data_IF_838359025214
#
_entry.id   IF_838359025214
#
_cell.length_a   1.000
_cell.length_b   1.000
_cell.length_c   1.000
_cell.angle_alpha   90.00
_cell.angle_beta   90.00
_cell.angle_gamma   90.00
#
_symmetry.space_group_name_H-M   'P 1'
#
loop_
_entity.id
_entity.type
_entity.pdbx_description
1 polymer ?
#
# COMPACT_ATOMS: atom_id res chain seq x y z
N UNK A 1 -17.45 31.13 -6.53
CA UNK A 1 -16.32 30.59 -7.81
C UNK A 1 -17.30 29.83 -8.92
N UNK A 2 -18.26 29.59 -8.42
CA UNK A 2 -19.44 28.09 -9.40
C UNK A 2 -19.53 29.38 -10.56
N UNK A 3 -19.77 30.30 -9.94
CA UNK A 3 -20.40 31.74 -11.10
C UNK A 3 -19.43 32.35 -12.02
N UNK A 4 -18.24 32.38 -11.60
CA UNK A 4 -17.34 32.42 -12.78
C UNK A 4 -16.88 31.49 -13.35
N UNK A 5 -16.75 30.13 -13.08
CA UNK A 5 -15.79 29.16 -13.62
C UNK A 5 -16.92 27.88 -14.10
N UNK A 6 -18.31 27.88 -13.44
CA UNK A 6 -19.20 27.04 -14.01
C UNK A 6 -19.15 25.77 -13.29
N UNK A 7 -20.21 25.36 -12.50
CA UNK A 7 -20.14 24.22 -11.55
C UNK A 7 -19.64 22.89 -12.09
N UNK A 8 -19.96 22.63 -13.17
CA UNK A 8 -19.44 22.00 -14.13
C UNK A 8 -18.17 21.91 -13.90
N UNK A 9 -17.14 22.36 -13.67
CA UNK A 9 -15.62 22.79 -13.90
C UNK A 9 -15.24 22.05 -12.60
N UNK A 10 -16.13 22.46 -11.29
CA UNK A 10 -15.25 22.43 -10.51
C UNK A 10 -14.99 20.83 -10.51
N UNK A 11 -13.44 20.50 -10.19
CA UNK A 11 -12.92 18.98 -9.65
C UNK A 11 -12.65 18.51 -8.39
N UNK A 12 -11.70 19.43 -7.39
CA UNK A 12 -12.31 19.25 -6.14
C UNK A 12 -11.68 20.26 -5.29
N UNK A 13 -11.94 20.04 -3.85
CA UNK A 13 -10.52 20.90 -2.84
C UNK A 13 -9.64 19.99 -2.56
N UNK A 14 -8.75 20.37 -2.30
CA UNK A 14 -7.52 20.18 -1.24
C UNK A 14 -8.08 21.22 0.15
N UNK A 15 -7.84 20.34 0.88
CA UNK A 15 -7.24 20.60 2.36
C UNK A 15 -6.47 20.64 2.46
N UNK A 16 -5.24 21.86 2.83
CA UNK A 16 -4.39 22.07 3.42
C UNK A 16 -4.02 22.13 4.87
N UNK A 17 -3.34 21.41 5.63
CA UNK A 17 -2.54 21.48 6.83
C UNK A 17 -1.56 22.14 6.85
N UNK A 18 -2.07 23.81 7.50
CA UNK A 18 -0.94 24.85 7.44
C UNK A 18 -0.36 24.85 8.95
N UNK A 19 -0.65 24.33 9.99
CA UNK A 19 -0.16 24.64 10.77
C UNK A 19 -0.56 23.30 11.65
N UNK A 20 0.22 22.57 12.72
CA UNK A 20 0.56 21.91 13.70
C UNK A 20 0.12 22.12 14.38
N UNK A 21 -0.72 20.87 15.32
CA UNK A 21 -1.32 21.57 16.59
C UNK A 21 -0.61 21.89 17.87
N UNK A 22 1.00 21.67 17.94
CA UNK A 22 1.44 21.78 19.08
C UNK A 22 2.06 23.64 18.52
N UNK A 23 1.86 23.93 17.48
CA UNK A 23 2.35 25.63 16.96
C UNK A 23 1.52 26.69 17.10
N UNK A 24 0.71 27.15 18.14
CA UNK A 24 0.21 28.40 18.45
C UNK A 24 0.65 29.18 18.57
N UNK A 25 0.68 30.50 17.40
CA UNK A 25 1.79 31.49 17.41
C UNK A 25 1.14 32.51 17.91
N UNK A 26 -0.04 32.71 18.29
CA UNK A 26 -0.56 33.92 19.03
C UNK A 26 -1.37 33.11 19.88
N UNK A 27 -1.48 33.50 21.57
CA UNK A 27 -2.44 32.96 22.22
C UNK A 27 -3.68 33.74 22.35
N UNK A 28 -3.58 34.84 21.33
CA UNK A 28 -5.03 35.80 21.85
C UNK A 28 -6.20 35.39 20.70
N UNK A 29 -5.85 34.12 19.87
CA UNK A 29 -7.10 33.86 19.20
C UNK A 29 -8.24 33.02 20.01
N UNK A 30 -9.33 33.18 19.95
CA UNK A 30 -9.95 32.14 19.89
C UNK A 30 -10.52 30.88 19.39
N UNK A 31 -10.09 31.23 17.88
CA UNK A 31 -9.82 29.73 16.93
C UNK A 31 -8.30 30.05 16.35
N UNK A 32 -7.80 28.78 16.33
CA UNK A 32 -7.21 28.53 14.97
C UNK A 32 -7.30 28.19 13.79
N UNK A 33 -7.08 29.05 13.09
CA UNK A 33 -7.18 28.14 11.55
C UNK A 33 -6.01 27.04 11.26
N UNK A 34 -6.23 25.76 11.23
CA UNK A 34 -5.13 24.80 11.13
C UNK A 34 -5.36 24.17 9.07
N UNK A 35 -6.34 24.98 8.81
CA UNK A 35 -6.70 24.17 6.97
C UNK A 35 -7.32 24.91 6.08
N UNK A 36 -6.80 25.13 5.27
CA UNK A 36 -6.77 26.37 4.35
C UNK A 36 -7.17 25.82 3.16
N UNK A 37 -7.82 25.82 2.02
CA UNK A 37 -9.27 25.33 1.04
C UNK A 37 -8.02 25.86 -0.41
N UNK A 38 -7.57 24.71 -1.33
CA UNK A 38 -7.72 24.84 -2.87
C UNK A 38 -9.05 24.52 -3.71
N UNK A 39 -9.59 24.90 -3.75
CA UNK A 39 -10.42 24.88 -5.10
C UNK A 39 -10.13 24.51 -6.19
N UNK A 40 -10.74 23.34 -7.03
CA UNK A 40 -9.72 23.50 -8.00
C UNK A 40 -11.00 23.33 -9.56
N UNK A 41 -10.77 24.26 -10.87
CA UNK A 41 -11.54 24.46 -11.47
C UNK A 41 -10.44 24.21 -12.90
N UNK A 42 -11.21 23.04 -13.49
CA UNK A 42 -11.03 23.17 -15.23
C UNK A 42 -11.31 24.44 -15.84
N UNK A 43 -10.39 24.56 -17.02
CA UNK A 43 -11.10 25.55 -18.01
C UNK A 43 -12.18 25.16 -18.73
N UNK A 44 -12.20 23.89 -19.62
CA UNK A 44 -13.23 23.26 -19.98
C UNK A 44 -13.23 21.70 -20.21
N UNK A 45 -14.18 21.08 -20.21
CA UNK A 45 -14.74 19.32 -20.10
C UNK A 45 -13.13 19.14 -20.83
N UNK A 46 -12.24 19.61 -21.70
CA UNK A 46 -11.49 19.03 -22.48
C UNK A 46 -9.98 18.92 -21.82
N UNK A 47 -10.15 20.07 -20.78
CA UNK A 47 -9.40 20.34 -19.75
C UNK A 47 -8.33 19.28 -19.18
N UNK A 48 -7.26 18.94 -18.55
CA UNK A 48 -6.89 17.93 -17.93
C UNK A 48 -5.47 18.27 -17.31
N UNK A 49 -5.37 18.09 -16.28
CA UNK A 49 -4.07 18.27 -15.50
C UNK A 49 -2.85 17.49 -16.24
N UNK A 50 -1.78 18.44 -16.24
CA UNK A 50 -0.34 17.30 -16.69
C UNK A 50 0.02 16.26 -15.64
N UNK A 51 -0.01 15.12 -16.21
CA UNK A 51 0.69 14.06 -15.17
C UNK A 51 1.89 14.25 -15.18
N UNK A 52 2.65 14.64 -13.80
CA UNK A 52 3.76 14.11 -13.83
C UNK A 52 4.39 12.82 -13.55
N UNK A 53 5.19 12.91 -14.66
CA UNK A 53 5.50 11.04 -14.94
C UNK A 53 6.77 11.05 -14.66
N UNK A 54 6.51 10.62 -13.05
CA UNK A 54 8.04 10.49 -12.46
C UNK A 54 8.71 8.95 -13.31
N UNK A 55 9.85 9.46 -13.56
CA UNK A 55 11.01 8.63 -14.04
C UNK A 55 10.95 7.23 -13.01
N UNK A 56 10.18 6.00 -13.59
CA UNK A 56 10.40 4.55 -12.74
C UNK A 56 11.70 3.96 -12.99
N UNK A 57 12.55 4.03 -11.99
CA UNK A 57 13.50 3.26 -12.21
C UNK A 57 13.26 1.45 -11.42
N UNK A 58 13.56 0.29 -12.28
CA UNK A 58 13.24 -0.92 -11.92
C UNK A 58 14.68 -1.42 -10.74
N UNK A 59 15.00 -0.97 -10.72
CA UNK A 59 16.72 -0.75 -9.99
C UNK A 59 16.12 -0.87 -8.34
N UNK A 60 15.12 -0.91 -7.92
CA UNK A 60 14.67 -0.89 -6.42
C UNK A 60 14.48 -2.14 -6.17
N UNK A 61 13.63 -2.72 -7.22
CA UNK A 61 12.94 -3.82 -7.18
C UNK A 61 13.80 -4.67 -7.37
N UNK A 62 14.54 -5.11 -6.17
CA UNK A 62 15.42 -6.23 -6.63
C UNK A 62 15.34 -7.28 -5.50
N UNK A 63 14.21 -7.25 -4.51
CA UNK A 63 14.05 -8.44 -3.42
C UNK A 63 13.60 -9.15 -4.31
N UNK A 64 13.72 -11.02 -4.02
CA UNK A 64 13.04 -11.34 -4.53
C UNK A 64 12.45 -12.74 -3.62
N UNK A 65 11.58 -13.17 -3.33
CA UNK A 65 11.23 -14.36 -2.59
C UNK A 65 11.44 -15.78 -3.26
N UNK A 66 12.43 -16.47 -2.23
CA UNK A 66 12.86 -18.15 -2.35
C UNK A 66 11.91 -18.81 -1.31
N UNK A 67 10.98 -19.85 -1.75
CA UNK A 67 10.69 -20.75 -1.13
C UNK A 67 11.39 -21.69 -0.92
N UNK A 68 12.06 -22.12 0.23
CA UNK A 68 13.48 -23.25 0.05
C UNK A 68 12.74 -24.34 1.20
N UNK A 69 11.46 -24.36 1.77
CA UNK A 69 11.03 -25.75 2.22
C UNK A 69 9.65 -25.85 2.52
N UNK A 70 8.80 -26.75 3.25
CA UNK A 70 7.64 -26.83 3.44
C UNK A 70 6.46 -25.84 3.54
N UNK A 71 5.77 -26.30 3.20
CA UNK A 71 4.55 -25.43 3.64
C UNK A 71 3.32 -26.02 3.48
N UNK A 72 2.28 -25.32 3.94
CA UNK A 72 0.98 -25.83 4.12
C UNK A 72 0.33 -24.98 3.42
N UNK A 73 -0.95 -25.90 2.91
CA UNK A 73 -2.20 -25.03 2.12
C UNK A 73 -3.41 -25.21 2.84
N UNK A 74 -3.78 -23.71 2.70
CA UNK A 74 -4.87 -23.23 3.36
C UNK A 74 -6.38 -22.19 2.34
N UNK A 75 -7.34 -22.64 3.03
CA UNK A 75 -8.23 -21.44 2.02
C UNK A 75 -8.69 -20.31 2.87
N UNK A 76 -8.53 -19.15 2.15
CA UNK A 76 -8.62 -17.87 2.89
C UNK A 76 -10.08 -17.20 2.26
N UNK A 77 -10.72 -16.55 2.28
CA UNK A 77 -11.58 -15.80 1.64
C UNK A 77 -12.03 -16.32 0.42
N UNK A 78 -12.07 -17.72 -0.23
CA UNK A 78 -12.28 -17.93 -1.32
C UNK A 78 -11.21 -18.32 -2.29
N UNK A 79 -9.67 -18.20 -1.51
CA UNK A 79 -8.54 -18.13 -2.06
C UNK A 79 -7.63 -19.14 -1.78
N UNK A 80 -6.96 -20.06 -2.40
CA UNK A 80 -5.82 -20.78 -1.60
C UNK A 80 -4.68 -19.81 -1.22
N UNK A 81 -4.04 -20.10 -0.24
CA UNK A 81 -3.28 -19.75 0.60
C UNK A 81 -1.88 -20.69 0.67
N UNK A 82 -0.75 -20.48 0.50
CA UNK A 82 0.48 -21.90 0.81
C UNK A 82 1.12 -20.99 1.65
N UNK A 83 1.30 -21.33 2.86
CA UNK A 83 1.99 -20.59 3.97
C UNK A 83 3.28 -21.49 4.54
N UNK A 84 4.31 -20.17 4.62
CA UNK A 84 5.41 -20.74 4.49
C UNK A 84 5.77 -20.43 6.11
N UNK A 85 6.57 -21.28 7.41
CA UNK A 85 7.30 -20.79 8.53
C UNK A 85 8.53 -19.85 8.27
N UNK A 86 8.76 -19.46 9.17
CA UNK A 86 10.14 -18.57 8.96
C UNK A 86 11.57 -19.24 8.19
N UNK A 87 11.35 -19.98 8.43
CA UNK A 87 12.73 -20.95 8.06
C UNK A 87 12.60 -21.29 6.81
N UNK A 88 11.60 -21.28 6.18
CA UNK A 88 11.24 -22.13 5.12
C UNK A 88 10.65 -20.79 3.52
N UNK A 89 11.99 -19.96 3.92
CA UNK A 89 11.44 -18.84 3.07
C UNK A 89 12.57 -17.86 3.21
N UNK A 90 13.52 -17.46 2.19
CA UNK A 90 14.49 -16.30 2.69
C UNK A 90 14.06 -14.98 1.52
N UNK A 91 14.37 -13.96 1.39
CA UNK A 91 14.87 -12.71 0.32
C UNK A 91 16.49 -13.14 0.11
N UNK A 92 16.04 -13.21 -1.82
CA UNK A 92 17.61 -12.89 -2.67
C UNK A 92 17.42 -11.67 -3.06
N UNK A 93 18.31 -11.19 -3.16
CA UNK A 93 19.11 -9.68 -3.30
C UNK A 93 19.77 -9.97 -4.68
N UNK A 94 19.10 -9.29 -6.12
CA UNK A 94 19.79 -9.68 -7.27
C UNK A 94 19.37 -8.38 -7.97
N UNK A 95 19.89 -7.97 -9.15
CA UNK A 95 19.19 -7.09 -10.01
C UNK A 95 18.13 -6.82 -10.27
N UNK A 96 17.61 -5.08 -10.03
CA UNK A 96 16.09 -4.95 -10.17
C UNK A 96 15.67 -5.05 -11.70
N UNK A 97 14.26 -5.73 -11.70
CA UNK A 97 14.06 -5.93 -13.22
C UNK A 97 12.57 -5.83 -12.89
N UNK A 98 12.13 -5.53 -14.04
CA UNK A 98 10.30 -5.52 -14.54
C UNK A 98 9.46 -6.83 -14.12
N UNK A 99 10.15 -7.71 -13.42
CA UNK A 99 9.51 -8.99 -13.53
C UNK A 99 9.54 -9.28 -12.17
N UNK A 100 10.85 -8.93 -11.03
CA UNK A 100 11.08 -8.40 -9.60
C UNK A 100 9.64 -7.46 -9.25
N UNK A 101 9.38 -6.54 -9.95
CA UNK A 101 8.19 -5.64 -9.44
C UNK A 101 6.95 -6.36 -9.33
N UNK A 102 6.62 -7.69 -10.41
CA UNK A 102 5.70 -8.12 -10.49
C UNK A 102 5.65 -9.79 -9.31
N UNK A 103 6.39 -10.15 -9.24
CA UNK A 103 7.22 -11.40 -8.44
C UNK A 103 6.94 -10.72 -6.79
N UNK A 104 6.90 -9.74 -6.46
CA UNK A 104 7.27 -9.20 -5.31
C UNK A 104 6.26 -8.04 -4.42
N UNK A 105 5.16 -8.81 -4.10
CA UNK A 105 4.32 -7.64 -2.79
C UNK A 105 4.20 -8.63 -1.63
N UNK A 106 4.84 -7.95 -1.00
CA UNK A 106 5.05 -8.05 0.51
C UNK A 106 4.49 -6.62 1.14
N UNK A 107 3.24 -7.39 1.39
CA UNK A 107 2.33 -5.65 2.29
C UNK A 107 1.90 -6.53 3.35
N UNK A 108 2.61 -5.37 4.29
CA UNK A 108 2.18 -4.79 5.61
C UNK A 108 1.71 -4.04 6.11
N UNK A 109 0.48 -2.93 4.88
CA UNK A 109 0.15 -1.99 5.06
C UNK A 109 -1.39 -2.41 4.95
N UNK A 110 -2.29 -1.87 5.87
CA UNK A 110 -3.76 -1.79 5.78
C UNK A 110 -4.38 -0.58 4.98
N UNK A 111 -3.09 0.31 4.54
CA UNK A 111 -3.94 1.69 4.33
C UNK A 111 -4.32 1.58 2.46
N UNK A 112 -3.81 0.46 1.70
CA UNK A 112 -4.23 0.15 0.32
C UNK A 112 -5.47 -0.47 -0.12
N UNK A 113 -6.16 0.88 -0.37
CA UNK A 113 -8.25 0.26 -1.06
C UNK A 113 -7.82 -0.20 -2.09
N UNK A 114 -6.78 -1.56 -2.53
CA UNK A 114 -6.78 -2.16 -3.48
C UNK A 114 -6.99 -3.50 -3.19
N UNK A 115 -7.44 -4.59 -4.22
CA UNK A 115 -7.61 -5.97 -3.53
C UNK A 115 -6.63 -6.85 -2.54
N UNK A 116 -5.12 -6.37 -2.64
CA UNK A 116 -4.30 -7.22 -2.12
C UNK A 116 -4.17 -6.46 -0.76
N UNK A 117 -4.17 -5.50 -0.36
CA UNK A 117 -4.57 -4.55 1.36
C UNK A 117 -5.82 -4.76 1.67
N UNK A 118 -6.92 -4.96 1.12
CA UNK A 118 -8.57 -5.44 1.28
C UNK A 118 -8.09 -7.04 2.12
N UNK A 119 -7.05 -7.85 1.35
CA UNK A 119 -7.32 -9.29 1.50
C UNK A 119 -6.63 -9.59 2.66
N UNK A 120 -5.03 -8.40 2.99
CA UNK A 120 -4.32 -8.62 3.94
C UNK A 120 -5.22 -8.48 5.46
N UNK A 121 -5.90 -7.31 4.88
CA UNK A 121 -7.21 -6.50 6.08
C UNK A 121 -7.70 -7.54 6.84
N UNK A 122 -8.69 -8.17 5.63
CA UNK A 122 -9.36 -9.14 6.68
C UNK A 122 -9.12 -10.60 6.63
N UNK A 123 -8.26 -11.13 5.57
CA UNK A 123 -8.16 -12.30 6.38
C UNK A 123 -6.32 -13.12 6.89
N UNK A 124 -5.45 -12.09 6.82
CA UNK A 124 -4.14 -11.82 7.38
C UNK A 124 -3.78 -11.06 8.46
N UNK A 125 -5.01 -10.42 8.92
CA UNK A 125 -4.22 -9.51 10.17
C UNK A 125 -4.09 -10.01 11.18
N UNK A 126 -3.60 -10.35 12.41
CA UNK A 126 -3.63 -11.19 13.47
C UNK A 126 -3.34 -12.50 13.73
N UNK A 127 -2.95 -13.22 12.41
CA UNK A 127 -2.26 -14.59 12.05
C UNK A 127 -1.17 -15.01 12.49
N UNK A 128 -1.05 -14.07 12.74
CA UNK A 128 1.04 -14.12 13.70
C UNK A 128 0.54 -15.07 14.73
N UNK A 129 -0.39 -14.81 15.51
CA UNK A 129 -0.57 -15.77 16.76
C UNK A 129 -1.14 -17.39 16.62
N UNK A 130 -1.41 -17.66 15.18
CA UNK A 130 -1.52 -18.67 15.11
C UNK A 130 -0.75 -19.38 14.34
N UNK A 131 0.21 -18.37 12.96
CA UNK A 131 0.91 -19.61 12.30
C UNK A 131 2.56 -18.80 12.72
N UNK A 132 2.55 -18.41 14.03
CA UNK A 132 4.11 -17.92 14.01
C UNK A 132 4.53 -15.95 13.19
N UNK A 133 5.43 -15.72 14.07
CA UNK A 133 6.11 -14.68 13.33
C UNK A 133 7.23 -15.10 12.46
N UNK A 134 6.84 -13.81 11.63
CA UNK A 134 7.91 -14.13 10.37
C UNK A 134 7.79 -15.06 9.35
N UNK A 135 6.00 -15.12 9.30
CA UNK A 135 5.02 -16.39 8.24
C UNK A 135 5.34 -15.63 6.58
N UNK A 136 5.66 -16.28 5.78
CA UNK A 136 5.16 -15.88 4.49
C UNK A 136 4.17 -16.70 3.97
N UNK A 137 3.16 -15.74 3.02
CA UNK A 137 1.34 -16.34 2.83
C UNK A 137 2.14 -15.70 1.21
N UNK A 138 1.36 -16.99 0.46
CA UNK A 138 1.49 -16.95 -0.91
C UNK A 138 -0.02 -16.88 -1.07
N UNK A 139 -0.60 -16.16 -2.02
CA UNK A 139 -1.97 -16.07 -2.24
C UNK A 139 -2.47 -15.81 -3.60
N UNK A 140 -2.84 -17.27 -4.28
CA UNK A 140 -3.69 -17.09 -5.18
C UNK A 140 -4.91 -16.45 -5.76
N UNK A 141 -5.01 -16.02 -7.06
CA UNK A 141 -6.28 -15.68 -7.50
C UNK A 141 -6.27 -14.11 -6.77
N UNK A 142 -5.52 -13.58 -6.97
CA UNK A 142 -5.01 -12.17 -6.43
C UNK A 142 -3.78 -11.27 -7.25
N UNK A 143 -4.23 -10.31 -7.76
CA UNK A 143 -3.32 -9.66 -8.74
C UNK A 143 -3.91 -9.59 -10.55
N UNK A 144 -3.63 -8.72 -11.47
CA UNK A 144 -4.09 -8.79 -12.34
C UNK A 144 -3.35 -8.62 -13.63
N UNK A 145 -1.94 -9.32 -13.22
CA UNK A 145 -0.78 -9.51 -13.76
C UNK A 145 -0.30 -10.89 -14.69
N UNK A 146 0.34 -11.31 -14.65
CA UNK A 146 1.13 -12.89 -15.68
C UNK A 146 1.17 -13.71 -14.58
N UNK A 147 1.09 -12.95 -13.22
CA UNK A 147 1.48 -13.93 -11.96
C UNK A 147 0.05 -14.06 -11.39
N UNK A 148 -0.53 -14.99 -11.17
CA UNK A 148 -1.63 -15.60 -10.74
C UNK A 148 -1.89 -15.69 -9.13
N UNK A 149 -0.28 -14.92 -7.71
CA UNK A 149 -0.42 -14.76 -6.86
C UNK A 149 0.35 -13.88 -6.37
N UNK A 150 0.26 -12.96 -5.37
CA UNK A 150 0.95 -12.46 -4.14
C UNK A 150 1.49 -12.96 -3.04
N UNK A 151 2.48 -12.24 -2.59
CA UNK A 151 3.14 -12.56 -1.27
C UNK A 151 2.91 -11.41 -0.26
N UNK A 152 2.85 -11.97 1.05
CA UNK A 152 2.19 -10.94 1.73
C UNK A 152 3.51 -11.36 2.90
N UNK A 153 4.05 -10.71 3.95
CA UNK A 153 5.06 -11.06 5.00
C UNK A 153 4.08 -10.87 6.24
N UNK A 154 4.26 -11.53 7.23
CA UNK A 154 3.57 -11.17 8.66
C UNK A 154 4.99 -10.54 9.77
N UNK A 155 4.02 -10.33 10.44
CA UNK A 155 4.75 -9.39 11.73
C UNK A 155 6.15 -10.45 11.83
N UNK A 156 7.30 -10.14 11.86
CA UNK A 156 8.62 -10.09 12.02
C UNK A 156 9.21 -10.93 13.62
N UNK A 157 8.78 -10.01 14.73
CA UNK A 157 8.91 -9.85 16.07
C UNK A 157 7.70 -9.78 16.73
N UNK A 158 8.03 -10.10 18.15
CA UNK A 158 7.06 -9.64 18.88
C UNK A 158 7.01 -8.15 18.89
N UNK A 159 5.57 -7.49 19.11
CA UNK A 159 5.26 -6.06 19.50
C UNK A 159 4.68 -5.86 17.95
N UNK A 160 5.68 -5.87 16.83
CA UNK A 160 4.91 -5.74 15.13
C UNK A 160 3.57 -6.68 14.44
N UNK A 161 2.73 -5.34 14.31
CA UNK A 161 1.43 -6.29 13.84
C UNK A 161 1.50 -6.09 11.99
N UNK A 162 2.42 -5.86 12.17
CA UNK A 162 2.70 -5.60 10.34
C UNK A 162 3.77 -6.18 10.24
N UNK A 163 3.74 -7.31 8.81
CA UNK A 163 4.57 -7.27 7.86
C UNK A 163 6.16 -6.07 7.50
N UNK A 164 6.67 -6.59 7.10
CA UNK A 164 7.80 -6.14 6.38
C UNK A 164 7.73 -5.98 5.07
N UNK A 165 7.50 -4.43 4.64
CA UNK A 165 7.64 -4.69 2.93
C UNK A 165 8.76 -4.61 2.25
N UNK A 166 9.32 -5.50 1.12
CA UNK A 166 9.99 -5.51 0.70
C UNK A 166 9.88 -5.11 -0.65
N UNK A 167 11.33 -4.42 -1.17
CA UNK A 167 10.88 -3.85 -2.46
C UNK A 167 12.09 -4.28 -3.60
#
# INVERSE_FOLDING_TARGET
LDEIFGRSNYLTTFYIRVRYAEKTLKQDMDYHKEIEFIHVYRKSAKSKPNKNEVPYSYDDFNCYFKETGEFHTMELGGKRVDVFSKDHWNIEKKEGTTDGRKEIWASGTILDGNSSGRFFRDYLTGRYESDGYGTLYKVYGIGDDQFDFRYFTGPNKIGATKGKYYQ
#
